data_IF_045631278240
#
_entry.id   IF_045631278240
#
_cell.length_a   1.000
_cell.length_b   1.000
_cell.length_c   1.000
_cell.angle_alpha   90.00
_cell.angle_beta   90.00
_cell.angle_gamma   90.00
#
_symmetry.space_group_name_H-M   'P 1'
#
loop_
_entity.id
_entity.type
_entity.pdbx_description
1 polymer ?
#
# COMPACT_ATOMS: atom_id res chain seq x y z
N UNK A 1 28.23 -30.98 -36.09
CA UNK A 1 28.66 -31.54 -34.87
C UNK A 1 27.00 -32.51 -34.51
N UNK A 2 27.14 -33.48 -34.75
CA UNK A 2 25.58 -33.97 -33.71
C UNK A 2 25.72 -34.16 -32.52
N UNK A 3 26.05 -33.12 -32.02
CA UNK A 3 26.14 -33.10 -30.41
C UNK A 3 24.47 -33.08 -29.78
N UNK A 4 23.85 -33.88 -28.93
CA UNK A 4 22.42 -33.36 -28.56
C UNK A 4 22.70 -32.33 -27.81
N UNK A 5 21.24 -31.34 -27.66
CA UNK A 5 20.86 -30.43 -26.64
C UNK A 5 21.01 -30.86 -25.40
N UNK A 6 21.71 -30.25 -24.26
CA UNK A 6 21.55 -30.52 -22.88
C UNK A 6 20.33 -30.26 -22.99
N UNK A 7 19.62 -31.18 -21.99
CA UNK A 7 17.75 -31.22 -21.47
C UNK A 7 17.22 -30.07 -20.99
N UNK A 8 16.57 -29.33 -21.42
CA UNK A 8 15.78 -27.99 -21.01
C UNK A 8 15.75 -28.60 -19.91
N UNK A 9 15.83 -28.03 -18.31
CA UNK A 9 15.79 -28.14 -17.15
C UNK A 9 14.38 -28.17 -17.20
N UNK A 10 13.23 -29.01 -16.96
CA UNK A 10 11.74 -28.95 -16.92
C UNK A 10 11.09 -27.94 -15.97
N UNK A 11 10.48 -27.07 -16.76
CA UNK A 11 10.02 -25.98 -15.82
C UNK A 11 9.30 -26.28 -14.66
N UNK A 12 9.92 -26.29 -13.22
CA UNK A 12 9.44 -26.57 -12.29
C UNK A 12 9.02 -25.37 -11.79
N UNK A 13 7.32 -25.55 -11.70
CA UNK A 13 6.17 -24.24 -10.34
C UNK A 13 5.77 -23.52 -11.53
N UNK A 14 4.54 -24.13 -11.90
CA UNK A 14 3.36 -23.43 -12.62
C UNK A 14 3.56 -21.45 -11.85
N UNK A 15 4.08 -21.27 -12.12
CA UNK A 15 3.85 -19.61 -11.66
C UNK A 15 2.48 -19.26 -11.19
N UNK A 16 2.01 -19.21 -10.19
CA UNK A 16 0.71 -19.35 -9.25
C UNK A 16 0.66 -17.69 -8.97
N UNK A 17 0.41 -17.10 -9.64
CA UNK A 17 -0.41 -15.78 -9.79
C UNK A 17 -0.55 -15.87 -8.09
N UNK A 18 0.06 -14.95 -7.06
CA UNK A 18 -0.68 -15.15 -5.92
C UNK A 18 -1.99 -13.74 -6.17
N UNK A 19 -3.22 -14.35 -6.41
CA UNK A 19 -4.19 -13.72 -5.97
C UNK A 19 -3.98 -12.64 -4.92
N UNK A 20 -3.10 -11.57 -4.48
CA UNK A 20 -3.27 -10.77 -4.10
C UNK A 20 -4.62 -9.96 -3.58
N UNK A 21 -5.52 -10.61 -1.89
CA UNK A 21 -6.81 -9.81 -2.20
C UNK A 21 -6.77 -8.47 -2.02
N UNK A 22 -7.08 -8.00 -3.48
CA UNK A 22 -7.41 -6.55 -3.40
C UNK A 22 -8.61 -5.84 -3.16
N UNK A 23 -8.96 -5.06 -2.36
CA UNK A 23 -10.40 -4.45 -1.94
C UNK A 23 -10.44 -3.39 -2.38
N UNK A 24 -11.64 -2.79 -3.18
CA UNK A 24 -11.87 -1.34 -2.74
C UNK A 24 -13.08 -0.64 -1.65
N UNK A 25 -11.99 0.51 -0.83
CA UNK A 25 -13.18 1.19 0.01
C UNK A 25 -13.26 2.69 -0.78
N UNK A 26 -14.48 2.93 -0.35
CA UNK A 26 -14.63 4.46 -1.03
C UNK A 26 -14.31 4.95 0.54
N UNK A 27 -14.27 5.94 1.02
CA UNK A 27 -14.52 6.79 2.15
C UNK A 27 -15.11 8.58 1.94
N UNK A 28 -16.02 8.46 2.80
CA UNK A 28 -16.34 9.99 2.58
C UNK A 28 -15.74 10.37 3.97
N UNK A 29 -15.33 11.82 3.64
CA UNK A 29 -14.32 12.50 4.65
C UNK A 29 -15.01 13.15 5.36
N UNK A 30 -15.19 13.98 6.33
CA UNK A 30 -15.57 15.00 6.79
C UNK A 30 -14.74 16.27 7.21
N UNK A 31 -14.86 17.58 7.24
CA UNK A 31 -14.39 18.75 7.23
C UNK A 31 -12.79 18.53 7.15
N UNK A 32 -12.61 18.59 5.32
CA UNK A 32 -11.68 18.64 4.85
C UNK A 32 -11.17 20.29 4.90
N UNK A 33 -12.39 21.34 4.85
CA UNK A 33 -11.82 22.56 5.34
C UNK A 33 -11.29 22.99 6.97
N UNK A 34 -10.20 24.11 6.77
CA UNK A 34 -10.12 24.88 7.69
C UNK A 34 -11.08 26.06 7.52
N UNK A 35 -11.62 26.08 9.19
CA UNK A 35 -12.13 27.08 9.45
C UNK A 35 -11.58 29.04 9.63
N UNK A 36 -10.37 28.97 9.65
CA UNK A 36 -9.37 30.07 9.14
C UNK A 36 -8.57 29.68 8.13
N UNK A 37 -7.31 29.75 8.47
CA UNK A 37 -5.90 29.43 7.94
C UNK A 37 -5.82 27.92 7.35
N UNK A 38 -5.57 27.29 6.41
CA UNK A 38 -5.36 26.04 6.15
C UNK A 38 -3.91 25.68 6.67
N UNK A 39 -3.97 24.76 7.85
CA UNK A 39 -2.87 24.40 9.25
C UNK A 39 -3.06 23.11 9.62
N UNK A 40 -2.07 22.70 10.19
CA UNK A 40 -2.14 21.71 10.87
C UNK A 40 -2.92 20.94 11.48
N UNK A 41 -3.29 21.89 12.27
CA UNK A 41 -4.18 21.85 13.43
C UNK A 41 -5.68 22.46 12.47
N UNK A 42 -5.87 22.97 11.70
CA UNK A 42 -7.29 23.30 11.14
C UNK A 42 -7.10 23.36 9.66
N UNK A 43 -7.14 22.13 9.65
CA UNK A 43 -7.71 20.74 8.03
C UNK A 43 -7.58 19.52 8.54
N UNK A 44 -8.46 19.01 7.19
CA UNK A 44 -7.92 17.52 7.58
C UNK A 44 -8.99 16.87 8.76
N UNK A 45 -9.93 16.97 9.50
CA UNK A 45 -10.92 16.83 10.88
C UNK A 45 -11.08 15.08 10.55
N UNK A 46 -11.75 14.88 9.66
CA UNK A 46 -12.09 13.78 9.75
C UNK A 46 -11.18 12.38 9.13
N UNK A 47 -10.16 13.08 8.37
CA UNK A 47 -8.83 12.04 8.09
C UNK A 47 -8.11 11.90 9.20
N UNK A 48 -7.61 13.02 9.87
CA UNK A 48 -6.47 13.15 10.85
C UNK A 48 -7.79 11.86 12.13
N UNK A 49 -8.41 12.08 12.37
CA UNK A 49 -9.23 11.03 13.51
C UNK A 49 -9.30 10.10 12.76
N UNK A 50 -9.31 9.33 11.61
CA UNK A 50 -9.37 8.32 10.60
C UNK A 50 -8.36 7.04 10.66
N UNK A 51 -7.43 8.36 10.74
CA UNK A 51 -5.90 7.86 10.47
C UNK A 51 -5.29 7.76 11.78
N UNK A 52 -5.67 8.22 12.78
CA UNK A 52 -5.64 7.71 14.01
C UNK A 52 -6.20 6.32 14.63
N UNK A 53 -7.50 6.34 14.23
CA UNK A 53 -8.10 5.05 14.71
C UNK A 53 -7.75 3.69 14.07
N UNK A 54 -7.53 3.77 12.69
CA UNK A 54 -6.26 3.01 11.95
C UNK A 54 -4.94 2.50 12.24
N UNK A 55 -4.29 3.54 12.63
CA UNK A 55 -2.83 3.50 13.10
C UNK A 55 -3.00 2.42 14.44
N UNK A 56 -4.40 3.10 15.40
CA UNK A 56 -4.44 1.94 16.40
C UNK A 56 -5.20 0.52 16.71
N UNK A 57 -5.60 0.60 15.47
CA UNK A 57 -6.37 -1.20 15.00
C UNK A 57 -5.15 -1.54 14.32
N UNK A 58 -4.99 -2.81 14.88
CA UNK A 58 -3.95 -3.59 14.36
C UNK A 58 -4.69 -4.14 13.14
N UNK A 59 -3.38 -4.39 11.76
CA UNK A 59 -3.77 -5.06 11.21
C UNK A 59 -3.57 -6.23 10.74
N UNK A 60 -4.45 -6.85 9.88
CA UNK A 60 -3.96 -8.10 9.59
C UNK A 60 -2.93 -8.40 8.76
N UNK A 61 -1.51 -9.30 8.99
CA UNK A 61 -0.36 -9.47 8.47
C UNK A 61 -0.83 -10.08 7.00
N UNK A 62 -0.62 -9.23 5.60
CA UNK A 62 -0.41 -8.91 4.60
C UNK A 62 -1.47 -7.82 3.91
N UNK A 63 -1.39 -7.05 4.53
CA UNK A 63 -2.06 -5.44 4.43
C UNK A 63 -0.91 -4.31 4.54
N UNK A 64 0.26 -5.09 4.23
CA UNK A 64 1.04 -3.81 4.07
C UNK A 64 1.18 -3.41 2.62
N UNK A 65 0.39 -2.48 2.59
CA UNK A 65 0.57 -1.40 1.64
C UNK A 65 1.80 -0.35 2.29
N UNK A 66 2.56 -0.70 0.84
CA UNK A 66 3.89 -0.08 1.39
C UNK A 66 3.68 1.40 0.81
N UNK A 67 3.61 2.59 2.49
CA UNK A 67 3.22 3.64 1.92
C UNK A 67 4.75 4.24 1.78
N UNK A 68 4.78 4.82 0.45
CA UNK A 68 6.19 5.00 -0.75
C UNK A 68 5.98 6.75 0.19
N UNK A 69 6.81 6.33 1.17
CA UNK A 69 7.51 7.74 1.98
C UNK A 69 8.34 8.25 1.07
N UNK A 70 8.47 8.66 0.08
CA UNK A 70 10.08 9.32 -0.89
C UNK A 70 9.93 9.95 0.02
N UNK A 71 10.88 9.94 1.09
CA UNK A 71 11.95 10.66 1.85
C UNK A 71 13.39 11.20 1.23
N UNK A 72 13.24 12.50 0.35
CA UNK A 72 14.37 12.80 0.08
C UNK A 72 15.24 13.24 1.31
N UNK A 73 16.04 11.65 1.04
CA UNK A 73 17.44 12.08 2.35
C UNK A 73 18.45 12.99 1.59
N UNK A 74 17.88 14.16 1.60
CA UNK A 74 18.99 15.61 1.21
C UNK A 74 19.64 15.46 2.26
N UNK A 75 21.98 15.42 2.08
CA UNK A 75 22.95 15.48 2.66
C UNK A 75 22.98 17.10 3.26
#
# INVERSE_FOLDING_TARGET
CAQPCPAVPAVSQPRVWQEVPLTLQLLFLDGEEAFGDWSVTDSLYGARHLAATMAARGHPAGSELAAMVSGDRGT
#
